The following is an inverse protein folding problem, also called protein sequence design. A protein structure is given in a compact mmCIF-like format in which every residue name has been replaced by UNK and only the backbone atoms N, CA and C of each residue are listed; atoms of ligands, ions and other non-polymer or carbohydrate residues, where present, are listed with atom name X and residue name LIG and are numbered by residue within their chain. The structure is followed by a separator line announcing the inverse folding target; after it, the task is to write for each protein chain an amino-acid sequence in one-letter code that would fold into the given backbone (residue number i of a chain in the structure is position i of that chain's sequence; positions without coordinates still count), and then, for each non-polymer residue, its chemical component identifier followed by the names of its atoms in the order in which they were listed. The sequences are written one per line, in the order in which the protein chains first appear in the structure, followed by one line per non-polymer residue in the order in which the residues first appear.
data_IF_016314735206
#
_entry.id   IF_016314735206
#
_cell.length_a   1.000
_cell.length_b   1.000
_cell.length_c   1.000
_cell.angle_alpha   90.00
_cell.angle_beta   90.00
_cell.angle_gamma   90.00
#
_symmetry.space_group_name_H-M   'P 1'
#
loop_
_entity.id
_entity.type
_entity.pdbx_description
1 polymer ?
#
# COMPACT_ATOMS: atom_id res chain seq x y z
N UNK A 1 -9.14 -4.76 10.11
CA UNK A 1 -7.81 -4.21 9.34
C UNK A 1 -7.99 -4.43 7.86
N UNK A 2 -7.46 -3.76 7.48
CA UNK A 2 -7.59 -3.96 5.86
C UNK A 2 -5.98 -3.38 5.11
N UNK A 3 -5.89 -4.27 4.51
CA UNK A 3 -4.09 -4.17 4.05
C UNK A 3 -4.18 -4.40 2.46
N UNK A 4 -3.89 -2.78 1.57
CA UNK A 4 -3.94 -2.79 0.45
C UNK A 4 -2.66 -2.70 -0.17
N UNK A 5 -2.41 -4.29 -0.89
CA UNK A 5 -1.01 -4.21 -1.70
C UNK A 5 -0.94 -3.63 -3.16
N UNK A 6 -0.29 -2.93 -3.13
CA UNK A 6 -0.09 -1.92 -4.77
C UNK A 6 1.08 -1.72 -5.35
N UNK A 7 0.99 -2.70 -6.70
CA UNK A 7 1.90 -2.69 -7.51
C UNK A 7 2.00 -1.07 -8.89
N UNK A 8 2.91 -0.39 -8.51
CA UNK A 8 3.46 0.43 -9.35
C UNK A 8 4.24 0.09 -10.11
N UNK A 9 3.58 -0.35 -11.83
CA UNK A 9 4.65 -0.89 -13.01
C UNK A 9 4.17 0.26 -13.76
N UNK A 10 4.93 -0.17 -14.82
CA UNK A 10 4.52 0.73 -16.37
C UNK A 10 3.97 -0.35 -16.93
N UNK A 11 3.32 -0.08 -17.98
CA UNK A 11 2.72 -0.63 -18.76
C UNK A 11 3.20 -2.13 -19.71
N UNK A 12 2.80 -3.12 -19.47
CA UNK A 12 3.17 -4.81 -20.43
C UNK A 12 4.36 -5.35 -19.28
N UNK A 13 4.90 -5.30 -18.42
CA UNK A 13 5.39 -5.94 -16.93
C UNK A 13 4.67 -6.70 -16.09
N UNK A 14 4.46 -7.88 -16.84
CA UNK A 14 3.93 -8.91 -15.61
C UNK A 14 4.75 -9.57 -14.59
N UNK A 15 4.35 -9.93 -13.75
CA UNK A 15 5.52 -10.52 -12.85
C UNK A 15 4.44 -11.79 -12.02
N UNK A 16 4.68 -12.94 -12.63
CA UNK A 16 3.97 -13.82 -12.41
C UNK A 16 3.67 -14.58 -10.59
N UNK A 17 4.60 -13.91 -9.76
CA UNK A 17 4.54 -15.07 -8.77
C UNK A 17 5.21 -13.31 -7.50
N UNK A 18 4.16 -13.56 -6.83
CA UNK A 18 3.57 -12.66 -5.44
C UNK A 18 4.21 -13.32 -4.17
N UNK A 19 5.46 -13.42 -4.00
CA UNK A 19 5.53 -14.52 -2.59
C UNK A 19 5.27 -13.91 -1.57
N UNK A 20 5.51 -12.51 -1.29
CA UNK A 20 5.25 -11.97 -0.14
C UNK A 20 3.63 -11.42 0.33
N UNK A 21 2.80 -11.33 -1.03
CA UNK A 21 1.60 -11.46 -1.18
C UNK A 21 0.82 -12.77 -0.30
N UNK A 22 1.38 -13.99 -0.70
CA UNK A 22 1.17 -15.18 -0.42
C UNK A 22 1.86 -15.44 1.46
N UNK A 23 3.16 -15.45 1.77
CA UNK A 23 3.12 -15.27 3.09
C UNK A 23 2.50 -14.07 4.01
N UNK A 24 1.80 -13.00 3.28
CA UNK A 24 0.92 -11.75 4.31
C UNK A 24 -0.11 -12.78 4.80
N UNK A 25 -1.06 -13.37 3.22
CA UNK A 25 -2.22 -14.41 3.60
C UNK A 25 -1.87 -15.18 4.47
N UNK A 26 -0.76 -15.53 4.68
CA UNK A 26 -0.51 -16.95 5.36
C UNK A 26 -0.69 -16.84 7.13
N UNK A 27 0.30 -15.08 7.08
CA UNK A 27 0.31 -14.73 8.68
C UNK A 27 -0.73 -14.11 9.02
N UNK A 28 -1.08 -12.87 8.34
CA UNK A 28 -2.57 -12.75 8.47
C UNK A 28 -3.78 -12.79 7.77
N UNK A 29 -4.29 -14.22 8.46
CA UNK A 29 -5.70 -14.81 7.18
C UNK A 29 -6.96 -13.61 6.98
N UNK A 30 -7.41 -12.83 8.26
CA UNK A 30 -8.18 -12.08 8.38
C UNK A 30 -7.79 -10.57 8.13
N UNK A 31 -6.99 -10.40 6.90
CA UNK A 31 -6.77 -9.44 6.37
C UNK A 31 -7.47 -8.81 4.69
N UNK A 32 -8.15 -7.61 4.84
CA UNK A 32 -8.25 -7.76 3.44
C UNK A 32 -7.39 -7.44 2.71
N UNK A 33 -6.89 -8.15 1.60
CA UNK A 33 -5.65 -7.99 0.36
C UNK A 33 -6.84 -7.43 -0.69
N UNK A 34 -5.84 -6.20 -1.14
CA UNK A 34 -6.31 -5.72 -2.63
C UNK A 34 -4.94 -5.44 -3.53
N UNK A 35 -4.96 -6.21 -4.60
CA UNK A 35 -3.94 -5.93 -5.90
C UNK A 35 -4.22 -4.76 -6.56
N UNK A 36 -3.46 -3.98 -6.56
CA UNK A 36 -3.87 -2.80 -7.63
C UNK A 36 -2.44 -2.41 -8.12
N UNK A 37 -2.63 -2.29 -9.51
CA UNK A 37 -2.00 -2.21 -10.67
C UNK A 37 -2.12 -0.33 -11.06
N UNK A 38 -0.72 0.37 -11.84
CA UNK A 38 -1.05 1.11 -12.71
C UNK A 38 -2.54 1.44 -13.70
N UNK A 39 -3.05 -0.15 -13.94
CA UNK A 39 -4.01 -0.19 -14.99
C UNK A 39 -5.30 -0.89 -14.35
N UNK A 40 -5.43 -1.02 -13.13
CA UNK A 40 -6.85 -1.48 -12.53
C UNK A 40 -8.03 -0.47 -12.38
N UNK A 41 -8.81 -1.25 -12.99
CA UNK A 41 -10.11 -0.79 -13.25
C UNK A 41 -10.76 0.17 -12.00
N UNK A 42 -11.31 1.30 -12.51
CA UNK A 42 -12.10 2.35 -11.57
C UNK A 42 -12.41 1.96 -10.21
N UNK A 43 -13.32 1.20 -10.66
CA UNK A 43 -14.09 0.26 -9.67
C UNK A 43 -13.15 -0.92 -8.32
N UNK A 44 -12.25 -1.41 -8.76
CA UNK A 44 -11.50 -2.00 -7.98
C UNK A 44 -10.80 -0.71 -6.63
N UNK A 45 -10.18 0.02 -7.69
CA UNK A 45 -9.42 1.63 -6.98
C UNK A 45 -10.41 2.09 -5.75
N UNK A 46 -12.19 2.28 -6.47
CA UNK A 46 -13.08 2.69 -5.78
C UNK A 46 -13.62 1.62 -4.04
N UNK A 47 -13.16 0.45 -4.77
CA UNK A 47 -13.50 -0.10 -3.79
C UNK A 47 -12.39 -0.64 -2.56
N UNK A 48 -11.33 -0.46 -2.70
CA UNK A 48 -10.24 -0.12 -2.34
C UNK A 48 -10.05 1.07 -1.77
N UNK A 49 -10.03 1.83 -2.08
CA UNK A 49 -10.70 3.44 -1.17
C UNK A 49 -11.54 3.23 0.04
N UNK A 50 -12.90 3.13 -0.38
CA UNK A 50 -13.59 2.50 0.09
C UNK A 50 -13.62 2.03 1.67
N UNK A 51 -13.07 0.63 1.66
CA UNK A 51 -12.69 -0.40 2.33
C UNK A 51 -11.28 0.78 3.08
N UNK A 52 -10.36 1.10 2.93
CA UNK A 52 -9.28 2.28 3.69
C UNK A 52 -9.92 2.96 4.50
N UNK A 53 -11.36 3.66 4.15
CA UNK A 53 -12.20 4.78 4.71
C UNK A 53 -12.81 4.26 5.46
N UNK A 54 -13.11 3.16 5.90
CA UNK A 54 -14.18 2.01 6.39
C UNK A 54 -13.45 1.51 7.81
N UNK A 55 -11.83 1.35 7.85
CA UNK A 55 -11.07 0.58 8.55
C UNK A 55 -10.40 1.46 9.64
N UNK A 56 -10.96 0.78 10.81
CA UNK A 56 -9.84 1.75 12.34
C UNK A 56 -8.36 1.68 11.52
N UNK A 57 -7.95 0.73 11.32
CA UNK A 57 -6.13 0.50 11.11
C UNK A 57 -6.10 0.13 9.69
N UNK A 58 -5.14 1.05 9.08
CA UNK A 58 -4.88 -0.01 7.56
C UNK A 58 -3.52 0.33 7.06
N UNK A 59 -2.81 -0.88 6.44
CA UNK A 59 -1.67 -1.01 6.44
C UNK A 59 -1.81 -0.77 4.48
N UNK A 60 -1.04 -0.08 3.93
CA UNK A 60 -1.04 -0.22 2.57
C UNK A 60 0.77 -0.17 2.00
N UNK A 61 0.97 -1.00 1.22
CA UNK A 61 1.94 -1.30 0.67
C UNK A 61 2.45 -0.83 -0.70
N UNK A 62 3.54 -0.22 -0.96
CA UNK A 62 3.77 0.30 -2.43
C UNK A 62 4.93 -0.37 -2.83
N UNK A 63 4.79 -1.37 -4.05
CA UNK A 63 5.64 -2.02 -4.46
C UNK A 63 5.72 -0.70 -6.18
N UNK A 64 7.07 -0.12 -5.78
CA UNK A 64 7.62 0.59 -6.77
C UNK A 64 8.93 0.63 -7.54
N UNK A 65 8.77 -0.53 -8.72
CA UNK A 65 10.54 -0.54 -9.26
C UNK A 65 10.87 0.34 -10.29
N UNK A 66 10.26 1.44 -10.83
CA UNK A 66 10.94 2.83 -11.02
C UNK A 66 10.63 3.99 -10.52
N UNK A 67 11.00 5.70 -10.27
CA UNK A 67 10.94 6.21 -9.53
C UNK A 67 10.25 7.14 -10.32
N UNK A 68 10.15 7.26 -11.48
CA UNK A 68 9.03 7.53 -12.27
C UNK A 68 7.95 7.03 -12.94
N UNK A 69 7.53 6.08 -12.12
CA UNK A 69 6.23 5.28 -12.93
C UNK A 69 4.80 6.04 -12.50
N UNK A 70 4.08 5.93 -13.47
CA UNK A 70 2.76 6.89 -13.35
C UNK A 70 2.21 6.34 -12.18
N UNK A 71 1.56 7.34 -10.96
CA UNK A 71 0.75 6.89 -9.79
C UNK A 71 -0.42 6.05 -9.94
N UNK A 72 -1.13 6.73 -11.25
CA UNK A 72 -2.37 6.38 -12.02
C UNK A 72 -3.54 6.39 -10.88
N UNK A 73 -4.30 5.36 -10.75
CA UNK A 73 -5.92 4.60 -9.50
C UNK A 73 -4.56 5.39 -8.21
N UNK A 74 -3.74 5.17 -7.80
CA UNK A 74 -2.74 4.80 -6.66
C UNK A 74 -2.45 6.12 -6.09
N UNK A 75 -2.74 7.28 -7.06
CA UNK A 75 -2.71 8.31 -6.55
C UNK A 75 -3.92 8.89 -5.46
N UNK A 76 -5.09 8.07 -5.67
CA UNK A 76 -6.71 8.56 -5.64
C UNK A 76 -6.51 7.69 -4.06
N UNK A 77 -6.09 6.53 -3.83
CA UNK A 77 -5.49 6.01 -2.47
C UNK A 77 -4.82 6.59 -1.84
N UNK A 78 -3.65 7.17 -2.54
CA UNK A 78 -2.88 8.00 -1.53
C UNK A 78 -3.45 9.33 -0.98
N UNK A 79 -4.21 9.69 -1.21
CA UNK A 79 -5.42 11.16 -1.05
C UNK A 79 -6.49 10.49 -0.19
N UNK A 80 -6.29 9.41 -0.52
CA UNK A 80 -7.40 9.02 1.05
C UNK A 80 -6.77 8.66 2.27
N UNK A 81 -5.85 8.02 2.19
CA UNK A 81 -5.04 7.61 3.26
C UNK A 81 -4.80 8.99 3.84
N UNK A 82 -3.91 10.11 3.40
CA UNK A 82 -3.71 11.21 4.04
C UNK A 82 -4.80 12.00 4.26
N UNK A 83 -6.80 12.05 3.92
CA UNK A 83 -7.87 12.63 4.28
C UNK A 83 -8.02 12.13 5.62
N UNK A 84 -7.98 10.28 5.87
CA UNK A 84 -8.45 9.41 6.60
C UNK A 84 -8.02 10.07 8.07
N UNK A 85 -8.65 10.57 9.68
CA UNK A 85 -8.50 10.83 10.43
C UNK A 85 -7.61 9.81 11.43
N UNK A 86 -7.94 8.26 10.67
CA UNK A 86 -7.33 7.12 11.87
C UNK A 86 -5.87 7.26 10.81
N UNK A 87 -5.26 6.53 12.33
CA UNK A 87 -3.55 6.42 11.87
C UNK A 87 -3.53 5.17 10.48
N UNK A 88 -2.47 5.13 9.62
CA UNK A 88 -2.20 4.39 8.43
C UNK A 88 -0.63 3.86 8.75
N UNK A 89 -0.16 2.85 8.35
CA UNK A 89 0.97 2.45 7.88
C UNK A 89 0.94 2.86 6.45
N UNK A 90 2.38 3.16 5.76
CA UNK A 90 2.49 3.11 4.65
C UNK A 90 3.63 2.59 4.17
N UNK A 91 4.01 1.73 3.78
CA UNK A 91 5.02 1.30 3.47
C UNK A 91 5.39 0.76 1.57
N UNK A 92 6.46 1.35 1.09
CA UNK A 92 6.86 1.88 0.08
C UNK A 92 8.32 1.14 -0.27
N UNK A 93 8.57 0.04 -0.76
CA UNK A 93 9.32 -0.43 -1.78
C UNK A 93 9.79 -0.17 -2.63
N UNK A 94 10.85 0.40 -3.03
CA UNK A 94 11.68 1.12 -3.92
C UNK A 94 11.76 2.67 -3.87
N UNK A 95 12.05 2.91 -4.83
CA UNK A 95 11.49 5.05 -4.89
C UNK A 95 10.37 5.19 -5.52
N UNK A 96 9.88 5.97 -4.86
CA UNK A 96 8.58 6.83 -5.45
C UNK A 96 8.38 8.66 -4.83
N UNK A 97 9.38 9.55 -5.59
CA UNK A 97 9.35 11.20 -4.86
C UNK A 97 7.93 11.43 -4.66
N UNK A 98 7.22 11.00 -5.79
CA UNK A 98 5.55 11.68 -5.02
C UNK A 98 4.94 11.30 -3.88
N UNK A 99 5.36 9.90 -3.78
CA UNK A 99 4.96 9.46 -2.32
C UNK A 99 5.82 9.57 -1.31
N UNK A 100 6.47 9.36 -1.28
CA UNK A 100 7.41 9.99 -0.07
C UNK A 100 7.17 11.61 0.27
N UNK A 101 7.09 12.61 -0.68
CA UNK A 101 6.78 13.56 -0.20
C UNK A 101 5.25 13.48 0.11
N UNK A 102 4.09 12.91 -0.23
CA UNK A 102 2.79 12.95 -0.18
C UNK A 102 2.79 12.68 1.53
N UNK A 103 3.67 11.26 1.67
CA UNK A 103 3.46 10.68 3.09
C UNK A 103 4.46 11.11 4.42
N UNK A 104 5.69 11.59 3.74
CA UNK A 104 6.96 11.73 4.82
C UNK A 104 6.33 13.02 6.11
N UNK A 105 5.85 14.00 5.98
CA UNK A 105 5.12 14.91 6.55
C UNK A 105 3.56 14.81 7.57
N UNK A 106 3.40 13.61 7.50
CA UNK A 106 1.84 13.55 7.98
C UNK A 106 2.21 13.33 9.52
N UNK A 107 1.32 13.13 10.25
CA UNK A 107 1.23 12.62 11.95
C UNK A 107 0.77 11.54 11.96
N UNK A 108 -0.46 11.41 11.44
CA UNK A 108 -1.42 10.04 11.44
C UNK A 108 -0.84 8.86 10.38
N UNK A 109 0.19 8.96 9.65
CA UNK A 109 1.03 8.19 9.34
C UNK A 109 2.35 7.80 9.61
N UNK A 110 2.51 6.41 9.78
CA UNK A 110 3.62 6.12 9.99
C UNK A 110 4.18 5.11 8.65
N UNK A 111 5.28 6.11 8.00
CA UNK A 111 5.89 5.94 6.67
C UNK A 111 7.10 4.72 7.01
N UNK A 112 7.13 4.06 5.99
CA UNK A 112 8.31 3.11 6.14
C UNK A 112 8.95 3.17 4.69
N UNK A 113 10.51 3.22 4.43
CA UNK A 113 10.99 2.77 3.17
C UNK A 113 11.82 1.81 3.52
N UNK A 114 11.73 1.23 1.98
CA UNK A 114 12.69 -0.33 1.50
C UNK A 114 12.88 -0.84 3.18
N UNK A 115 12.05 -1.55 3.73
CA UNK A 115 11.79 -2.38 5.08
C UNK A 115 12.53 -3.54 3.99
N UNK A 116 13.85 -4.67 4.77
CA UNK A 116 13.43 -5.72 4.82
C UNK A 116 12.11 -6.28 5.57
N UNK A 117 12.44 -7.62 4.77
CA UNK A 117 10.94 -8.70 5.00
C UNK A 117 10.77 -8.97 6.34
N UNK A 118 11.36 -9.04 7.31
CA UNK A 118 11.82 -9.31 8.84
C UNK A 118 10.97 -7.75 9.33
N UNK A 119 11.53 -6.67 8.65
CA UNK A 119 10.85 -5.65 9.08
C UNK A 119 9.57 -5.29 8.75
N UNK A 120 9.37 -5.23 7.78
CA UNK A 120 8.02 -5.22 7.06
C UNK A 120 7.19 -6.08 7.48
N UNK A 121 6.88 -7.18 8.22
CA UNK A 121 6.15 -8.43 9.29
C UNK A 121 6.44 -7.67 10.62
N UNK A 122 7.48 -7.45 11.17
CA UNK A 122 7.68 -6.69 12.50
C UNK A 122 6.70 -5.35 12.14
N UNK A 123 6.91 -4.13 11.44
CA UNK A 123 6.10 -3.11 11.18
C UNK A 123 4.10 -3.72 11.08
N UNK A 124 4.15 -4.37 10.47
CA UNK A 124 2.45 -4.81 10.34
C UNK A 124 1.92 -5.04 11.76
N UNK A 125 2.58 -6.03 12.36
CA UNK A 125 2.80 -6.98 12.84
C UNK A 125 2.27 -5.77 14.80
N UNK A 126 3.87 -4.37 14.21
CA UNK A 126 3.55 -3.81 15.78
C UNK A 126 2.14 -2.68 15.84
N UNK A 127 2.17 -2.81 14.21
CA UNK A 127 0.65 -1.65 13.92
C UNK A 127 -0.47 -2.07 14.11
N UNK A 128 -0.53 -3.31 13.87
CA UNK A 128 -1.91 -3.82 13.90
C UNK A 128 -2.49 -4.62 14.77
N UNK A 129 -1.53 -5.22 15.56
CA UNK A 129 -1.52 -6.04 16.55
C UNK A 129 -1.22 -5.20 18.45
#
# INVERSE_FOLDING_TARGET
MVLVYVELRPAGVYSYQKPLLEKLKQRFPAGVYLDLDAFSEDYLTAQAGRLLAEADKSAVYFACTEPEAPLGPALHLAEIIIRRPANSLVILQGKQPRLEKLFGNRENIVFAQNPSEEEFFQQLENFCF
#
